data_IF_578217474501
#
_entry.id   IF_578217474501
#
_cell.length_a   1.000
_cell.length_b   1.000
_cell.length_c   1.000
_cell.angle_alpha   90.00
_cell.angle_beta   90.00
_cell.angle_gamma   90.00
#
_symmetry.space_group_name_H-M   'P 1'
#
loop_
_entity.id
_entity.type
_entity.pdbx_description
1 polymer ?
#
# COMPACT_ATOMS: atom_id res chain seq x y z
N UNK A 1 3.87 -31.38 -18.33
CA UNK A 1 4.97 -30.82 -19.21
C UNK A 1 4.57 -29.17 -19.24
N UNK A 2 5.12 -28.38 -19.91
CA UNK A 2 4.96 -27.02 -20.49
C UNK A 2 3.25 -26.49 -20.51
N UNK A 3 2.86 -27.17 -21.25
CA UNK A 3 1.23 -27.01 -22.22
C UNK A 3 0.52 -27.46 -20.76
N UNK A 4 0.65 -28.35 -19.94
CA UNK A 4 -0.12 -28.39 -18.69
C UNK A 4 -0.26 -27.37 -17.74
N UNK A 5 1.30 -26.73 -17.61
CA UNK A 5 1.21 -25.93 -16.73
C UNK A 5 0.30 -24.53 -17.27
N UNK A 6 0.71 -24.44 -18.29
CA UNK A 6 -0.37 -23.21 -19.40
C UNK A 6 -1.42 -23.52 -19.40
N UNK A 7 -2.40 -24.69 -20.01
CA UNK A 7 -3.75 -25.18 -19.34
C UNK A 7 -4.30 -24.70 -18.48
N UNK A 8 -3.53 -24.90 -17.53
CA UNK A 8 -3.73 -25.15 -15.75
C UNK A 8 -3.92 -23.29 -15.20
N UNK A 9 -2.77 -22.41 -15.85
CA UNK A 9 -3.17 -21.01 -15.57
C UNK A 9 -4.43 -20.70 -16.33
N UNK A 10 -4.45 -20.80 -17.74
CA UNK A 10 -5.14 -20.36 -18.66
C UNK A 10 -7.17 -20.24 -18.14
N UNK A 11 -6.70 -22.20 -17.26
CA UNK A 11 -8.22 -22.33 -16.92
C UNK A 11 -8.41 -21.97 -15.45
N UNK A 12 -7.57 -21.01 -14.72
CA UNK A 12 -7.52 -20.12 -13.37
C UNK A 12 -8.13 -19.55 -13.95
N UNK A 13 -7.76 -18.19 -15.19
CA UNK A 13 -8.01 -17.27 -15.61
C UNK A 13 -9.76 -17.43 -15.79
N UNK A 14 -9.79 -18.10 -16.67
CA UNK A 14 -11.55 -18.54 -16.97
C UNK A 14 -12.38 -18.77 -16.02
N UNK A 15 -11.68 -19.08 -15.05
CA UNK A 15 -12.63 -19.19 -13.42
C UNK A 15 -12.70 -17.76 -12.30
N UNK A 16 -11.92 -16.84 -12.91
CA UNK A 16 -11.53 -15.33 -12.43
C UNK A 16 -10.21 -15.40 -11.84
N UNK A 17 -9.95 -16.16 -11.22
CA UNK A 17 -9.00 -16.76 -10.28
C UNK A 17 -7.46 -15.83 -9.90
N UNK A 18 -7.48 -15.16 -11.48
CA UNK A 18 -6.11 -14.85 -11.52
C UNK A 18 -6.41 -13.25 -11.65
N UNK A 19 -7.59 -12.51 -11.44
CA UNK A 19 -8.20 -11.37 -11.08
C UNK A 19 -7.59 -10.75 -9.89
N UNK A 20 -6.69 -9.85 -9.41
CA UNK A 20 -6.31 -9.31 -8.67
C UNK A 20 -7.11 -8.73 -7.18
N UNK A 21 -7.03 -8.40 -6.25
CA UNK A 21 -7.63 -8.28 -5.68
C UNK A 21 -7.88 -6.66 -5.31
N UNK A 22 -9.44 -6.48 -5.24
CA UNK A 22 -9.49 -4.86 -5.42
C UNK A 22 -8.22 -4.05 -4.12
N UNK A 23 -7.64 -2.64 -4.71
CA UNK A 23 -7.48 -2.12 -3.69
C UNK A 23 -8.65 -0.47 -3.72
N UNK A 24 -9.51 -0.70 -3.94
CA UNK A 24 -10.47 0.42 -4.14
C UNK A 24 -9.98 1.90 -4.62
N UNK A 25 -9.48 1.39 -5.91
CA UNK A 25 -8.45 2.38 -6.57
C UNK A 25 -8.33 1.98 -8.25
N UNK A 26 -9.81 2.25 -8.70
CA UNK A 26 -10.61 1.41 -9.80
C UNK A 26 -9.00 2.20 -11.19
N UNK A 27 -8.87 3.18 -11.08
CA UNK A 27 -8.24 4.08 -12.67
C UNK A 27 -6.81 3.22 -11.88
N UNK A 28 -6.26 3.24 -11.18
CA UNK A 28 -5.08 2.67 -10.83
C UNK A 28 -4.97 1.15 -11.02
N UNK A 29 -6.21 0.31 -10.64
CA UNK A 29 -6.09 -0.73 -10.90
C UNK A 29 -6.48 -1.22 -12.42
N UNK A 30 -6.80 -0.94 -13.45
CA UNK A 30 -6.64 -0.71 -14.11
C UNK A 30 -5.57 -0.54 -15.62
N UNK A 31 -4.30 -0.59 -14.92
CA UNK A 31 -3.22 -0.53 -15.28
C UNK A 31 -2.11 -1.45 -14.42
N UNK A 32 -2.56 -1.45 -13.03
CA UNK A 32 -1.59 -2.54 -12.55
C UNK A 32 -2.59 -4.13 -11.92
N UNK A 33 -3.57 -4.22 -12.59
CA UNK A 33 -4.78 -5.43 -12.04
C UNK A 33 -4.97 -5.45 -10.76
N UNK A 34 -5.01 -4.19 -9.99
CA UNK A 34 -4.86 -4.90 -8.36
C UNK A 34 -4.18 -5.75 -7.63
N UNK A 35 -4.03 -6.25 -6.40
CA UNK A 35 -3.03 -6.36 -5.72
C UNK A 35 -3.63 -8.63 -6.29
N UNK A 36 -2.69 -8.88 -6.92
CA UNK A 36 -2.12 -9.97 -8.08
C UNK A 36 -0.81 -11.34 -7.57
N UNK A 37 -1.08 -12.26 -7.62
CA UNK A 37 0.05 -13.15 -7.11
C UNK A 37 1.36 -13.11 -7.80
N UNK A 38 2.07 -13.91 -6.49
CA UNK A 38 4.03 -13.38 -7.32
C UNK A 38 4.35 -12.26 -8.08
N UNK A 39 3.73 -11.14 -7.75
CA UNK A 39 4.17 -10.08 -8.24
C UNK A 39 4.69 -9.28 -7.10
N UNK A 40 6.02 -9.35 -7.56
CA UNK A 40 7.11 -8.11 -6.94
C UNK A 40 6.69 -6.67 -6.97
N UNK A 41 6.05 -5.91 -6.39
CA UNK A 41 5.83 -4.43 -5.77
C UNK A 41 6.79 -3.32 -5.48
N UNK A 42 7.15 -2.49 -6.12
CA UNK A 42 7.96 -1.66 -5.50
C UNK A 42 7.37 -0.42 -5.33
N UNK A 43 7.37 0.35 -4.13
CA UNK A 43 6.74 1.57 -3.42
C UNK A 43 7.73 2.62 -3.20
N UNK A 44 8.00 3.48 -4.04
CA UNK A 44 8.47 4.68 -3.98
C UNK A 44 8.17 5.88 -3.69
N UNK A 45 8.55 6.67 -2.48
CA UNK A 45 8.32 8.45 -2.87
C UNK A 45 9.51 8.81 -1.76
N UNK A 46 9.52 10.33 -1.52
CA UNK A 46 10.17 11.07 -0.62
C UNK A 46 9.65 10.61 0.76
N UNK A 47 10.78 11.05 1.58
CA UNK A 47 9.47 10.98 3.06
C UNK A 47 8.02 11.66 3.07
N UNK A 48 7.27 11.26 4.09
CA UNK A 48 6.13 12.13 4.25
C UNK A 48 5.00 12.29 3.51
N UNK A 49 5.13 11.70 1.93
CA UNK A 49 4.34 11.38 0.75
C UNK A 49 3.09 10.46 0.83
N UNK A 50 3.47 9.80 1.70
CA UNK A 50 2.35 8.85 2.16
C UNK A 50 2.62 7.15 2.14
N UNK A 51 3.81 6.67 1.63
CA UNK A 51 4.14 5.00 1.37
C UNK A 51 3.77 4.31 2.53
N UNK A 52 3.53 4.17 3.42
CA UNK A 52 3.30 3.31 4.67
C UNK A 52 2.06 3.51 4.80
N UNK A 53 1.36 4.31 4.82
CA UNK A 53 -0.38 4.72 4.84
C UNK A 53 -0.61 4.33 3.23
N UNK A 54 -0.17 4.28 1.99
CA UNK A 54 -0.15 3.75 0.60
C UNK A 54 -0.40 2.04 0.61
N UNK A 55 0.33 1.59 1.16
CA UNK A 55 0.66 0.14 1.52
C UNK A 55 -0.03 -0.37 2.28
N UNK A 56 -0.34 0.29 3.28
CA UNK A 56 -1.24 -0.34 4.58
C UNK A 56 -3.09 0.11 3.97
N UNK A 57 -3.16 1.16 3.57
CA UNK A 57 -4.44 0.93 2.69
C UNK A 57 -4.91 -0.02 1.55
N UNK A 58 -4.14 0.15 0.35
CA UNK A 58 -3.90 -0.52 -0.88
C UNK A 58 -3.68 -2.17 -1.03
N UNK A 59 -2.29 -2.52 0.15
CA UNK A 59 -1.83 -4.16 -0.02
C UNK A 59 -2.51 -4.53 1.40
N UNK A 60 -2.95 -3.92 2.45
CA UNK A 60 -2.88 -4.93 3.73
C UNK A 60 -4.69 -4.79 4.14
N UNK A 61 -5.03 -3.52 4.39
CA UNK A 61 -6.29 -3.10 4.44
C UNK A 61 -7.80 -3.73 3.43
N UNK A 62 -7.13 -3.18 2.20
CA UNK A 62 -8.43 -3.40 1.17
C UNK A 62 -8.49 -4.56 1.04
N UNK A 63 -7.43 -5.44 0.67
CA UNK A 63 -7.17 -6.67 0.41
C UNK A 63 -8.13 -7.93 1.90
N UNK A 64 -7.43 -7.46 2.81
CA UNK A 64 -7.88 -7.89 4.09
C UNK A 64 -9.30 -7.94 4.17
N UNK A 65 -10.20 -6.83 3.85
CA UNK A 65 -11.45 -6.76 3.77
C UNK A 65 -12.19 -7.79 2.74
N UNK A 66 -11.63 -8.13 1.76
CA UNK A 66 -12.75 -8.51 0.65
C UNK A 66 -12.12 -10.38 1.20
N UNK A 67 -11.15 -10.76 2.12
CA UNK A 67 -10.81 -11.90 2.23
C UNK A 67 -11.38 -12.41 3.77
N UNK A 68 -11.92 -11.14 4.28
CA UNK A 68 -11.98 -11.46 5.83
C UNK A 68 -12.66 -12.90 6.73
N UNK A 69 -13.30 -13.31 5.59
CA UNK A 69 -13.89 -14.29 6.30
C UNK A 69 -13.50 -16.26 5.52
N UNK A 70 -12.96 -15.61 4.26
CA UNK A 70 -12.05 -16.95 3.79
C UNK A 70 -10.70 -17.00 3.70
N UNK A 71 -9.47 -18.00 3.34
CA UNK A 71 -8.01 -17.95 3.63
C UNK A 71 -7.42 -17.56 2.72
N UNK A 72 -8.03 -16.96 2.00
CA UNK A 72 -7.45 -16.82 0.39
C UNK A 72 -6.06 -15.91 0.38
N UNK A 73 -6.07 -14.80 1.42
CA UNK A 73 -5.09 -14.07 1.71
C UNK A 73 -4.83 -13.74 2.55
N UNK A 74 -3.10 -13.45 2.70
CA UNK A 74 -2.41 -12.81 4.12
C UNK A 74 -1.33 -12.55 4.32
N UNK A 75 -1.09 -11.89 5.08
CA UNK A 75 -0.21 -10.47 5.04
C UNK A 75 0.81 -10.78 6.20
N UNK A 76 2.10 -10.78 5.97
CA UNK A 76 3.18 -11.02 7.02
C UNK A 76 4.04 -9.26 6.57
N UNK A 77 4.37 -8.67 7.57
CA UNK A 77 4.44 -7.19 7.70
C UNK A 77 5.50 -6.69 8.19
N UNK A 78 6.28 -6.86 7.56
CA UNK A 78 7.86 -6.57 8.10
C UNK A 78 7.88 -4.52 8.69
N UNK A 79 7.77 -4.60 9.49
CA UNK A 79 7.40 -2.92 9.95
C UNK A 79 8.57 -2.64 10.48
N UNK A 80 9.94 -1.72 10.09
CA UNK A 80 10.97 -1.52 10.65
C UNK A 80 11.16 0.06 11.28
N UNK A 81 9.68 0.94 10.97
CA UNK A 81 9.80 1.86 11.29
C UNK A 81 8.96 2.31 12.20
N UNK A 82 7.58 1.64 12.22
CA UNK A 82 6.73 2.27 13.34
C UNK A 82 6.35 0.18 13.92
N UNK A 83 5.85 0.37 15.40
CA UNK A 83 5.56 -0.20 16.58
C UNK A 83 4.16 -1.09 15.94
N UNK A 84 3.94 -2.14 16.35
CA UNK A 84 2.86 -3.10 15.80
C UNK A 84 1.51 -2.79 15.96
N UNK A 85 1.31 -1.88 17.57
CA UNK A 85 0.03 -1.39 18.31
C UNK A 85 -0.50 -0.05 17.49
N UNK A 86 0.50 0.69 16.75
CA UNK A 86 0.69 2.01 15.86
C UNK A 86 0.26 1.83 14.21
N UNK A 87 0.38 0.58 14.21
CA UNK A 87 -0.34 -0.27 12.37
C UNK A 87 -1.67 -0.24 12.82
N UNK A 88 -1.87 -1.23 13.79
CA UNK A 88 -3.61 -1.55 14.35
C UNK A 88 -4.09 -0.03 14.39
N UNK A 89 -3.63 0.79 15.15
CA UNK A 89 -4.27 2.26 15.09
C UNK A 89 -4.96 2.42 13.90
N UNK A 90 -3.54 2.77 13.23
CA UNK A 90 -4.28 2.79 11.71
C UNK A 90 -5.28 2.48 10.98
N UNK A 91 -4.87 1.05 10.79
CA UNK A 91 -6.00 0.39 10.13
C UNK A 91 -7.34 0.12 10.89
N UNK A 92 -7.31 0.75 12.17
CA UNK A 92 -9.15 0.76 12.57
C UNK A 92 -9.46 2.32 12.37
N UNK A 93 -8.21 3.33 12.51
CA UNK A 93 -8.73 4.83 12.02
C UNK A 93 -9.69 4.67 10.48
N UNK A 94 -8.90 3.62 9.79
CA UNK A 94 -9.63 3.58 7.96
C UNK A 94 -10.89 2.99 8.34
N UNK A 95 -11.17 1.82 9.20
CA UNK A 95 -12.12 1.03 9.55
C UNK A 95 -13.78 1.91 9.66
N UNK A 96 -12.93 2.99 11.02
CA UNK A 96 -13.79 3.32 11.75
C UNK A 96 -14.62 4.49 10.88
N UNK A 97 -13.83 4.87 10.31
CA UNK A 97 -14.92 6.11 8.95
C UNK A 97 -15.65 5.39 8.07
N UNK A 98 -14.49 3.85 7.91
CA UNK A 98 -15.79 3.58 6.59
C UNK A 98 -17.19 3.03 6.92
N UNK A 99 -17.10 2.62 8.35
CA UNK A 99 -18.27 1.66 8.96
C UNK A 99 -19.31 2.91 9.19
N UNK A 100 -18.89 3.82 10.06
CA UNK A 100 -19.44 5.22 11.01
C UNK A 100 -19.14 5.76 10.86
N UNK A 101 -18.75 6.49 9.30
CA UNK A 101 -18.22 8.05 8.81
C UNK A 101 -17.56 8.76 9.73
N UNK A 102 -16.59 8.36 10.94
CA UNK A 102 -15.80 9.21 12.17
C UNK A 102 -14.77 9.23 12.09
N UNK A 103 -14.17 10.69 12.09
CA UNK A 103 -13.04 10.81 11.64
C UNK A 103 -12.18 10.47 13.14
N UNK A 104 -11.47 9.62 13.39
CA UNK A 104 -10.86 9.19 14.51
C UNK A 104 -9.20 9.32 13.63
N UNK A 105 -8.20 9.89 14.51
CA UNK A 105 -6.96 10.21 13.66
C UNK A 105 -6.05 9.57 15.04
N UNK A 106 -5.48 8.90 14.26
CA UNK A 106 -4.02 8.28 15.46
C UNK A 106 -3.99 9.10 16.80
N UNK A 107 -3.72 10.14 16.80
CA UNK A 107 -3.59 11.31 17.67
C UNK A 107 -4.46 11.05 18.37
N UNK A 108 -5.76 11.10 17.78
CA UNK A 108 -6.87 11.20 19.12
C UNK A 108 -7.08 9.92 19.71
N UNK A 109 -7.09 8.79 18.67
CA UNK A 109 -7.25 7.40 19.52
C UNK A 109 -6.07 7.43 20.76
N UNK A 110 -5.59 7.71 20.65
CA UNK A 110 -4.48 8.04 21.59
C UNK A 110 -4.53 8.85 22.81
N UNK A 111 -5.29 9.91 22.79
CA UNK A 111 -5.47 11.33 23.31
C UNK A 111 -4.19 11.99 24.03
N UNK A 112 -3.38 12.25 22.02
CA UNK A 112 -2.22 13.02 22.18
C UNK A 112 -2.10 14.18 21.84
N UNK A 113 -3.12 14.78 20.99
CA UNK A 113 -3.74 16.16 20.93
C UNK A 113 -3.77 16.54 22.19
N UNK A 114 -3.60 17.96 22.37
CA UNK A 114 -3.77 18.65 23.65
C UNK A 114 -5.00 19.21 23.36
N UNK A 115 -5.23 19.29 24.63
CA UNK A 115 -7.16 19.94 24.99
C UNK A 115 -7.99 18.74 24.30
N UNK A 116 -7.41 17.26 23.93
CA UNK A 116 -8.54 15.92 23.29
C UNK A 116 -8.01 14.76 24.60
N UNK A 117 -9.11 14.51 24.91
CA UNK A 117 -9.35 13.20 25.59
C UNK A 117 -10.35 12.90 24.77
N UNK A 118 -9.93 11.30 24.46
CA UNK A 118 -10.58 10.39 23.79
C UNK A 118 -11.99 10.31 24.52
N UNK A 119 -13.82 10.59 24.03
CA UNK A 119 -14.70 10.72 24.86
C UNK A 119 -15.04 9.01 25.03
N UNK A 120 -16.02 8.90 26.40
CA UNK A 120 -16.71 7.58 26.44
C UNK A 120 -16.87 7.15 25.08
N UNK A 121 -18.24 7.96 24.63
CA UNK A 121 -18.83 7.33 23.46
C UNK A 121 -17.86 6.58 22.13
N UNK A 122 -16.70 7.49 21.85
CA UNK A 122 -15.62 7.26 21.04
C UNK A 122 -14.86 5.75 21.50
N UNK A 123 -14.29 5.78 23.09
CA UNK A 123 -14.20 4.79 23.70
C UNK A 123 -14.79 3.28 23.08
N UNK A 124 -16.19 3.60 23.60
CA UNK A 124 -17.39 3.05 23.12
C UNK A 124 -16.74 2.17 22.29
N UNK A 125 -17.46 3.31 20.46
CA UNK A 125 -17.02 2.61 19.58
C UNK A 125 -15.93 1.49 19.42
N UNK A 126 -14.45 1.92 20.04
CA UNK A 126 -13.43 1.47 19.43
C UNK A 126 -13.37 0.33 19.98
N UNK A 127 -14.31 -0.19 21.58
CA UNK A 127 -14.57 -1.26 22.23
C UNK A 127 -15.42 -2.66 21.07
N UNK A 128 -16.31 -2.04 20.46
CA UNK A 128 -17.17 -2.48 19.32
C UNK A 128 -16.34 -2.87 18.51
N UNK A 129 -14.92 -2.50 17.94
CA UNK A 129 -14.53 -3.17 16.65
C UNK A 129 -13.47 -3.86 17.22
N UNK A 130 -13.32 -3.95 18.46
CA UNK A 130 -12.51 -5.09 19.17
C UNK A 130 -12.36 -6.09 18.16
N UNK A 131 -13.63 -6.99 17.87
CA UNK A 131 -13.90 -8.36 17.47
C UNK A 131 -13.43 -8.22 15.89
N UNK A 132 -13.69 -6.94 15.13
CA UNK A 132 -12.85 -6.91 13.98
C UNK A 132 -11.49 -7.31 13.92
N UNK A 133 -10.68 -6.45 14.91
CA UNK A 133 -9.58 -6.21 15.08
C UNK A 133 -8.92 -7.82 15.08
N UNK A 134 -9.46 -8.68 16.01
CA UNK A 134 -9.42 -10.00 16.26
C UNK A 134 -8.99 -10.50 15.14
N UNK A 135 -10.55 -10.21 13.80
CA UNK A 135 -10.69 -11.26 12.34
C UNK A 135 -8.91 -10.54 11.76
N UNK A 136 -9.11 -9.39 11.66
CA UNK A 136 -7.89 -8.94 10.72
C UNK A 136 -6.28 -9.41 11.49
N UNK A 137 -6.02 -9.73 12.66
CA UNK A 137 -4.71 -10.04 13.26
C UNK A 137 -4.87 -11.80 12.85
N UNK A 138 -5.52 -12.59 12.76
CA UNK A 138 -5.78 -13.64 11.80
C UNK A 138 -5.26 -13.83 10.82
N UNK A 139 -5.27 -12.57 9.59
CA UNK A 139 -4.70 -12.10 8.45
C UNK A 139 -3.48 -11.53 8.46
N UNK A 140 -3.03 -10.27 9.57
CA UNK A 140 -2.00 -10.05 9.34
C UNK A 140 -1.08 -10.25 10.43
N UNK A 141 -0.06 -10.63 10.09
CA UNK A 141 1.23 -10.68 11.51
C UNK A 141 2.41 -9.65 10.79
N UNK A 142 2.75 -9.09 12.29
CA UNK A 142 3.54 -7.53 11.77
C UNK A 142 4.60 -8.23 12.82
N UNK A 143 6.04 -7.90 12.24
CA UNK A 143 7.51 -8.21 12.59
C UNK A 143 7.80 -6.68 12.80
N UNK A 144 7.82 -6.41 14.09
CA UNK A 144 8.50 -4.78 14.24
C UNK A 144 9.96 -4.89 14.92
N UNK A 145 10.69 -5.46 14.62
CA UNK A 145 12.12 -5.57 15.22
C UNK A 145 13.15 -5.52 14.24
N UNK A 146 13.97 -5.22 14.54
CA UNK A 146 15.51 -4.83 13.35
C UNK A 146 15.66 -6.52 13.06
N UNK A 147 15.85 -6.38 11.87
CA UNK A 147 16.26 -7.98 11.30
C UNK A 147 17.21 -7.50 10.25
N UNK A 148 17.87 -8.94 9.43
CA UNK A 148 18.90 -8.99 8.68
C UNK A 148 18.03 -9.55 7.40
N UNK A 149 18.92 -9.44 6.36
CA UNK A 149 17.73 -10.14 4.68
C UNK A 149 17.61 -11.70 5.52
N UNK A 150 19.05 -12.32 6.22
CA UNK A 150 18.99 -13.66 6.30
C UNK A 150 17.69 -14.30 7.42
N UNK A 151 17.78 -13.03 8.45
CA UNK A 151 16.24 -13.28 9.51
C UNK A 151 15.20 -13.44 8.47
N UNK A 152 15.06 -12.14 7.91
CA UNK A 152 13.86 -12.21 7.11
C UNK A 152 13.35 -13.43 5.89
N UNK A 153 14.53 -14.28 5.75
CA UNK A 153 14.26 -15.37 4.48
C UNK A 153 13.64 -16.00 5.53
N UNK A 154 14.61 -16.31 7.02
CA UNK A 154 14.26 -17.54 8.07
C UNK A 154 12.71 -17.72 8.46
N UNK A 155 12.34 -16.42 8.42
CA UNK A 155 10.71 -16.28 9.27
C UNK A 155 10.19 -16.59 8.33
N UNK A 156 10.03 -16.41 6.71
CA UNK A 156 9.18 -16.06 5.38
C UNK A 156 9.61 -17.79 5.14
N UNK A 157 10.43 -18.81 5.29
CA UNK A 157 10.57 -19.75 5.22
C UNK A 157 10.27 -20.72 6.14
N UNK A 158 10.28 -20.47 7.55
CA UNK A 158 9.54 -21.08 8.39
C UNK A 158 7.91 -20.53 8.26
N UNK A 159 7.34 -19.41 7.72
CA UNK A 159 5.99 -19.74 7.71
C UNK A 159 5.35 -20.23 6.14
N UNK A 160 6.41 -20.32 5.26
CA UNK A 160 5.77 -21.15 4.43
C UNK A 160 5.62 -22.33 4.57
N UNK A 161 6.87 -23.18 5.27
CA UNK A 161 6.93 -24.54 5.51
C UNK A 161 4.97 -24.82 6.87
N UNK A 162 4.72 -23.68 6.94
CA UNK A 162 3.50 -23.92 8.32
C UNK A 162 2.14 -24.15 6.75
N UNK A 163 2.60 -23.44 5.85
CA UNK A 163 1.41 -23.23 4.50
C UNK A 163 1.64 -24.13 3.27
N UNK A 164 2.65 -24.97 3.46
CA UNK A 164 2.71 -26.06 2.57
C UNK A 164 4.20 -27.16 2.40
N UNK A 165 4.03 -27.44 2.04
CA UNK A 165 5.21 -28.48 1.40
C UNK A 165 6.35 -28.25 0.40
N UNK A 166 8.03 -28.52 1.21
CA UNK A 166 8.80 -28.19 0.47
C UNK A 166 9.32 -29.31 -0.12
N UNK A 167 9.28 -30.24 -1.55
CA UNK A 167 10.04 -30.89 -1.54
C UNK A 167 11.59 -30.61 -2.15
N UNK A 168 12.31 -31.47 -1.85
CA UNK A 168 13.90 -31.37 -2.83
C UNK A 168 14.39 -32.85 -3.42
N UNK A 169 14.74 -32.42 -4.77
CA UNK A 169 15.24 -32.98 -5.16
C UNK A 169 16.73 -32.24 -5.88
N UNK A 170 17.84 -33.87 -6.22
CA UNK A 170 19.02 -33.57 -6.54
C UNK A 170 19.22 -31.97 -7.44
N UNK A 171 18.19 -31.47 -8.21
CA UNK A 171 18.06 -30.17 -9.59
C UNK A 171 17.21 -29.48 -8.84
N UNK A 172 16.37 -29.55 -7.72
CA UNK A 172 15.30 -28.56 -7.97
C UNK A 172 14.58 -28.40 -6.35
N UNK A 173 14.32 -27.31 -5.96
CA UNK A 173 13.47 -27.13 -5.17
C UNK A 173 12.21 -26.60 -5.23
N UNK A 174 10.85 -27.80 -5.16
CA UNK A 174 9.38 -27.06 -5.55
C UNK A 174 8.98 -26.92 -3.61
N UNK A 175 8.19 -26.10 -3.94
CA UNK A 175 6.70 -25.91 -2.76
C UNK A 175 5.63 -26.44 -3.54
N UNK A 176 4.57 -26.72 -2.38
CA UNK A 176 2.76 -27.11 -2.90
C UNK A 176 2.58 -26.68 -2.03
N UNK A 177 1.91 -25.27 -2.14
CA UNK A 177 1.10 -24.75 -0.83
C UNK A 177 -0.11 -25.61 -0.35
N UNK A 178 0.00 -25.62 0.64
CA UNK A 178 -1.62 -25.96 1.20
C UNK A 178 -3.50 -25.71 0.39
N UNK A 179 -3.09 -24.18 0.29
CA UNK A 179 -3.91 -23.49 -0.62
C UNK A 179 -3.78 -22.63 -1.55
N UNK A 180 -3.81 -23.42 -2.66
CA UNK A 180 -3.39 -22.63 -4.11
C UNK A 180 -3.68 -21.93 -4.38
N UNK A 181 -5.05 -21.24 -4.05
CA UNK A 181 -5.34 -19.75 -4.19
C UNK A 181 -4.78 -18.74 -3.32
N UNK A 182 -4.01 -18.77 -1.86
CA UNK A 182 -3.58 -17.88 -1.17
C UNK A 182 -3.07 -17.45 -1.72
N UNK A 183 -2.92 -15.64 -1.89
CA UNK A 183 -2.29 -14.57 -2.07
C UNK A 183 -1.56 -13.85 -1.05
N UNK A 184 -0.43 -14.39 -0.73
CA UNK A 184 0.80 -14.38 0.25
C UNK A 184 1.57 -12.99 0.41
N UNK A 185 1.17 -11.90 0.83
CA UNK A 185 1.51 -10.32 0.63
C UNK A 185 3.07 -10.38 1.56
N UNK A 186 3.74 -10.20 1.17
CA UNK A 186 5.39 -10.09 1.84
C UNK A 186 5.42 -8.19 2.21
N UNK A 187 5.00 -8.06 3.04
CA UNK A 187 5.68 -6.26 2.78
C UNK A 187 6.77 -5.88 3.75
N UNK A 188 7.76 -5.22 2.98
CA UNK A 188 9.03 -4.68 3.29
C UNK A 188 8.90 -3.40 4.24
N UNK A 189 8.71 -2.94 5.28
CA UNK A 189 8.28 -1.01 5.60
C UNK A 189 9.61 -0.76 6.08
N UNK A 190 10.68 -0.13 5.71
CA UNK A 190 11.24 -0.02 4.55
C UNK A 190 12.79 -1.04 4.09
N UNK A 191 12.61 -0.94 3.23
CA UNK A 191 13.72 -2.15 2.55
C UNK A 191 15.60 -1.20 3.00
N UNK A 192 15.27 -0.17 3.27
CA UNK A 192 16.96 1.10 3.93
C UNK A 192 16.88 0.81 4.99
N UNK A 193 16.08 0.02 5.88
CA UNK A 193 16.13 -0.07 7.38
C UNK A 193 17.06 -1.90 7.62
N UNK A 194 17.20 -2.89 7.07
CA UNK A 194 17.67 -4.21 7.20
C UNK A 194 19.34 -3.83 6.77
N UNK A 195 19.91 -2.71 6.24
CA UNK A 195 21.20 -2.57 6.47
C UNK A 195 21.58 -1.52 4.80
N UNK A 196 23.22 -1.97 4.46
CA UNK A 196 23.48 -0.74 3.39
C UNK A 196 22.92 -1.96 1.88
N UNK A 197 23.85 -1.36 1.31
CA UNK A 197 23.05 -1.86 -0.16
C UNK A 197 23.33 -3.13 -0.68
N UNK A 198 24.44 -3.57 0.11
CA UNK A 198 24.61 -5.36 -0.20
C UNK A 198 23.45 -5.86 0.71
N UNK A 199 22.98 -5.72 1.90
CA UNK A 199 21.82 -6.22 2.14
C UNK A 199 20.09 -6.17 1.66
N UNK A 200 20.36 -5.05 1.17
CA UNK A 200 19.19 -4.33 0.50
C UNK A 200 18.88 -5.59 -1.02
N UNK A 201 20.35 -5.47 -1.24
CA UNK A 201 20.38 -6.36 -2.96
C UNK A 201 20.09 -7.96 -2.36
N UNK A 202 20.69 -8.40 -1.51
CA UNK A 202 20.80 -9.79 -1.11
C UNK A 202 19.05 -10.22 -0.44
N UNK A 203 18.50 -9.44 0.34
CA UNK A 203 17.08 -9.65 0.28
C UNK A 203 16.00 -9.49 -0.53
N UNK A 204 16.41 -8.59 -1.65
CA UNK A 204 15.91 -8.48 -3.21
C UNK A 204 15.73 -9.70 -3.75
N UNK A 205 16.96 -10.18 -3.71
CA UNK A 205 17.42 -11.69 -3.95
C UNK A 205 16.66 -12.63 -3.61
N UNK A 206 16.45 -12.59 -2.31
CA UNK A 206 15.68 -13.79 -1.62
C UNK A 206 13.98 -13.60 -1.66
N UNK A 207 13.06 -12.32 -1.81
CA UNK A 207 12.10 -12.32 -2.45
C UNK A 207 12.14 -12.85 -3.91
N UNK A 208 12.64 -12.48 -4.50
CA UNK A 208 12.55 -13.32 -6.19
C UNK A 208 12.51 -14.60 -5.87
N UNK A 209 13.66 -15.29 -5.34
CA UNK A 209 13.60 -17.08 -5.27
C UNK A 209 12.33 -17.14 -4.29
N UNK A 210 11.92 -16.61 -3.44
CA UNK A 210 10.56 -17.47 -2.63
C UNK A 210 9.31 -16.84 -3.89
N UNK A 211 9.52 -15.69 -4.42
CA UNK A 211 8.20 -15.60 -4.83
C UNK A 211 8.15 -16.47 -6.28
N UNK A 212 9.52 -16.61 -6.91
CA UNK A 212 9.40 -17.80 -8.44
C UNK A 212 8.97 -19.27 -7.78
N UNK A 213 9.43 -19.46 -6.45
CA UNK A 213 9.29 -20.73 -6.24
C UNK A 213 8.61 -21.17 -4.95
N UNK A 214 7.60 -20.33 -4.47
CA UNK A 214 7.33 -20.63 -3.29
C UNK A 214 5.15 -19.46 -3.41
N UNK A 215 5.57 -18.39 -4.29
CA UNK A 215 4.45 -17.94 -4.80
C UNK A 215 4.13 -16.58 -3.76
N UNK A 216 5.08 -16.36 -3.18
CA UNK A 216 4.85 -15.05 -2.15
C UNK A 216 4.52 -14.02 -2.89
N UNK A 217 3.71 -12.16 -2.60
CA UNK A 217 3.74 -11.22 -3.02
C UNK A 217 4.05 -10.18 -2.14
N UNK A 218 5.79 -10.02 -2.96
CA UNK A 218 6.80 -9.19 -2.00
C UNK A 218 6.36 -7.42 -2.36
N UNK A 219 5.78 -6.58 -1.20
CA UNK A 219 5.46 -5.31 -1.38
C UNK A 219 6.54 -4.46 -0.58
N UNK A 220 7.56 -3.92 -1.52
CA UNK A 220 8.68 -3.31 -0.93
C UNK A 220 8.39 -1.82 -0.69
N UNK A 221 8.91 -1.23 0.45
CA UNK A 221 8.96 -0.03 -0.15
C UNK A 221 10.37 0.43 0.69
N UNK A 222 10.51 1.72 -0.49
CA UNK A 222 11.91 1.88 -0.52
C UNK A 222 11.95 3.84 -0.52
N UNK A 223 12.82 4.74 0.06
CA UNK A 223 12.74 6.35 0.01
C UNK A 223 13.23 6.30 -1.47
N UNK A 224 13.01 7.33 -1.82
CA UNK A 224 13.77 7.92 -3.25
C UNK A 224 15.00 8.57 -2.66
N UNK A 225 15.66 9.10 -3.40
CA UNK A 225 17.03 9.73 -3.43
C UNK A 225 16.72 11.28 -2.85
N UNK A 226 17.05 11.89 -2.61
CA UNK A 226 16.65 13.47 -1.93
C UNK A 226 16.86 14.44 -2.72
N UNK A 227 17.64 14.36 -3.88
CA UNK A 227 18.42 15.32 -4.88
C UNK A 227 17.10 15.78 -5.69
N UNK A 228 16.35 14.44 -5.70
CA UNK A 228 14.91 14.14 -6.34
C UNK A 228 13.81 14.59 -6.50
N UNK A 229 13.33 15.26 -7.00
CA UNK A 229 11.85 16.60 -6.52
C UNK A 229 12.35 17.71 -6.86
N UNK A 230 13.31 17.62 -8.07
CA UNK A 230 13.88 19.00 -8.22
C UNK A 230 12.68 19.99 -9.14
N UNK A 231 12.23 21.15 -8.96
CA UNK A 231 11.46 21.88 -9.45
C UNK A 231 11.80 22.67 -10.67
N UNK A 232 12.79 22.12 -10.99
CA UNK A 232 13.89 22.54 -12.38
C UNK A 232 13.04 20.81 -13.56
N UNK A 233 13.32 20.35 -13.00
CA UNK A 233 12.91 18.88 -13.57
C UNK A 233 11.26 19.52 -14.21
N UNK A 234 10.74 19.31 -13.26
CA UNK A 234 9.24 19.76 -13.45
C UNK A 234 8.96 21.40 -14.61
N UNK A 235 9.84 22.21 -14.58
CA UNK A 235 10.11 23.49 -15.69
C UNK A 235 10.24 23.07 -16.85
N UNK A 236 10.91 21.70 -16.45
CA UNK A 236 11.05 21.41 -17.99
C UNK A 236 9.92 19.99 -18.86
N UNK A 237 8.93 20.29 -17.90
CA UNK A 237 8.04 19.00 -18.03
C UNK A 237 8.45 18.15 -18.09
N UNK A 238 8.71 17.43 -17.25
CA UNK A 238 9.84 16.44 -17.04
C UNK A 238 9.34 15.57 -15.73
N UNK A 239 8.42 14.29 -15.17
CA UNK A 239 7.98 13.63 -14.41
C UNK A 239 8.74 13.46 -13.33
N UNK A 240 8.36 13.54 -11.85
CA UNK A 240 8.18 14.06 -10.58
C UNK A 240 9.19 13.06 -10.40
N UNK A 241 9.27 11.55 -10.57
CA UNK A 241 10.45 10.74 -10.52
C UNK A 241 10.35 9.60 -11.90
N UNK A 242 11.50 9.26 -11.95
CA UNK A 242 12.01 7.98 -12.92
C UNK A 242 12.47 6.89 -12.32
N UNK A 243 12.32 5.54 -12.81
CA UNK A 243 12.90 4.12 -12.60
C UNK A 243 14.19 4.44 -11.65
N UNK A 244 14.76 5.39 -11.89
CA UNK A 244 16.34 5.09 -11.47
C UNK A 244 16.43 6.08 -10.19
N UNK A 245 15.51 6.78 -9.98
CA UNK A 245 15.21 7.86 -8.16
C UNK A 245 15.37 6.92 -7.15
N UNK A 246 14.99 5.57 -7.03
CA UNK A 246 14.74 4.95 -5.71
C UNK A 246 16.12 4.57 -5.33
N UNK A 247 16.09 5.27 -3.90
CA UNK A 247 17.80 5.48 -3.34
C UNK A 247 18.08 4.07 -3.35
N UNK A 248 19.32 3.67 -3.54
CA UNK A 248 20.91 2.34 -3.18
C UNK A 248 19.62 1.60 -3.59
N UNK A 249 19.32 1.59 -4.72
CA UNK A 249 18.64 0.67 -5.69
C UNK A 249 19.46 0.02 -7.08
N UNK A 250 20.07 -0.94 -6.74
CA UNK A 250 20.46 -1.56 -8.17
C UNK A 250 19.33 -2.49 -8.18
N UNK A 251 19.52 -3.77 -7.44
CA UNK A 251 18.57 -5.27 -7.44
C UNK A 251 16.75 -4.94 -7.54
N UNK A 252 16.68 -3.77 -6.86
CA UNK A 252 14.98 -3.69 -6.10
C UNK A 252 14.63 -3.56 -7.42
N UNK A 253 14.64 -2.40 -8.34
CA UNK A 253 14.22 -2.31 -9.27
C UNK A 253 14.45 -3.05 -10.34
N UNK A 254 15.36 -3.52 -10.15
CA UNK A 254 15.14 -4.56 -11.51
C UNK A 254 14.92 -5.59 -11.48
N UNK A 255 14.38 -6.19 -10.45
CA UNK A 255 13.81 -7.37 -9.71
C UNK A 255 12.11 -7.18 -9.70
N UNK A 256 11.63 -6.09 -9.90
CA UNK A 256 10.33 -5.80 -9.33
C UNK A 256 9.31 -5.80 -10.44
N UNK A 257 8.12 -6.20 -10.93
CA UNK A 257 7.21 -6.45 -11.66
C UNK A 257 6.32 -5.18 -11.86
N UNK A 258 6.53 -4.18 -10.85
CA UNK A 258 5.36 -2.84 -10.89
C UNK A 258 6.35 -1.97 -9.76
N UNK A 259 6.64 -0.93 -10.53
CA UNK A 259 7.14 0.10 -9.53
C UNK A 259 6.26 1.32 -9.57
N UNK A 260 5.81 1.71 -8.36
CA UNK A 260 5.22 2.79 -8.12
C UNK A 260 5.56 4.14 -7.50
N UNK A 261 5.50 5.02 -7.65
CA UNK A 261 5.72 6.33 -7.10
C UNK A 261 4.64 6.62 -6.50
N UNK A 262 5.20 7.56 -5.36
CA UNK A 262 3.83 8.78 -4.81
C UNK A 262 4.91 10.01 -4.68
N UNK A 263 3.86 11.22 -5.60
CA UNK A 263 4.43 12.26 -5.46
C UNK A 263 3.50 13.38 -4.33
N UNK A 264 4.23 14.27 -3.96
CA UNK A 264 3.39 15.32 -3.23
C UNK A 264 3.42 16.59 -3.52
N UNK A 265 3.06 16.88 -5.02
CA UNK A 265 3.24 18.72 -5.70
C UNK A 265 3.47 20.06 -4.89
N UNK A 266 2.08 19.35 -3.89
CA UNK A 266 1.81 20.88 -2.61
C UNK A 266 3.34 21.15 -1.95
N UNK A 267 4.13 19.70 -1.47
CA UNK A 267 4.78 20.14 -1.29
C UNK A 267 6.37 20.56 -1.41
N UNK A 268 6.37 20.29 -2.70
CA UNK A 268 7.15 20.84 -3.66
C UNK A 268 6.69 22.98 -4.27
N UNK A 269 5.64 22.88 -3.28
CA UNK A 269 5.33 24.25 -3.40
C UNK A 269 4.40 24.96 -5.09
N UNK A 270 4.02 23.99 -5.84
CA UNK A 270 3.58 23.88 -7.17
C UNK A 270 2.22 24.20 -6.55
N UNK A 271 1.60 25.45 -7.77
CA UNK A 271 -0.01 25.54 -8.28
C UNK A 271 -0.84 24.84 -8.45
N UNK A 272 0.07 24.26 -9.57
CA UNK A 272 -0.22 23.08 -10.47
C UNK A 272 0.00 21.87 -11.04
N UNK A 273 -0.44 20.77 -11.14
CA UNK A 273 0.36 19.61 -11.48
C UNK A 273 -0.84 18.78 -12.36
N UNK A 274 -0.35 18.43 -13.44
CA UNK A 274 -0.98 17.83 -14.48
C UNK A 274 -2.33 17.97 -14.64
N UNK A 275 -2.61 19.42 -15.07
CA UNK A 275 -3.79 20.07 -14.60
C UNK A 275 -4.83 20.65 -13.44
N UNK A 276 -4.31 19.61 -12.51
CA UNK A 276 -4.88 19.37 -11.01
C UNK A 276 -4.57 20.90 -10.45
N UNK A 277 -5.47 21.62 -10.24
CA UNK A 277 -5.45 22.92 -9.21
C UNK A 277 -4.91 22.27 -7.93
N UNK A 278 -3.49 22.30 -7.50
CA UNK A 278 -2.79 22.05 -6.22
C UNK A 278 -3.00 23.38 -5.21
N UNK A 279 -3.32 24.14 -4.94
CA UNK A 279 -3.97 25.28 -4.43
C UNK A 279 -4.78 25.13 -3.90
N UNK A 280 -6.41 24.55 -4.33
CA UNK A 280 -7.73 23.95 -3.79
C UNK A 280 -7.22 22.73 -2.97
N UNK A 281 -6.34 21.38 -3.77
CA UNK A 281 -6.80 20.26 -3.08
C UNK A 281 -5.17 20.19 -2.09
N UNK A 282 -5.06 21.26 -1.99
CA UNK A 282 -3.57 21.40 -0.78
C UNK A 282 -2.88 20.54 -0.60
N UNK A 283 -2.53 19.74 0.44
CA UNK A 283 -1.78 19.13 1.46
C UNK A 283 -2.48 17.77 0.97
N UNK A 284 -3.55 17.36 0.61
CA UNK A 284 -4.47 16.22 -0.03
C UNK A 284 -3.97 15.55 -0.77
N UNK A 285 -3.94 16.34 -1.79
CA UNK A 285 -3.22 16.10 -3.42
C UNK A 285 -1.92 14.86 -3.23
N UNK A 286 -1.96 13.43 -4.17
CA UNK A 286 -1.22 12.96 -4.07
C UNK A 286 -1.38 12.17 -5.80
N UNK A 287 0.11 12.36 -6.40
CA UNK A 287 -0.08 11.56 -7.98
C UNK A 287 0.58 10.20 -7.51
N UNK A 288 0.07 9.36 -8.16
CA UNK A 288 0.42 8.00 -8.00
C UNK A 288 0.99 7.75 -9.18
N UNK A 289 2.39 7.19 -9.19
CA UNK A 289 3.40 7.27 -11.39
C UNK A 289 3.02 5.71 -10.91
N UNK A 290 3.04 4.92 -12.02
CA UNK A 290 3.28 3.64 -12.18
C UNK A 290 4.55 3.62 -13.41
N UNK A 291 5.70 3.44 -12.72
CA UNK A 291 6.76 3.87 -13.53
C UNK A 291 7.69 2.97 -14.44
N UNK A 292 7.10 1.30 -13.52
CA UNK A 292 7.12 0.04 -14.48
C UNK A 292 5.83 -1.02 -14.07
N UNK A 293 5.72 -1.22 -15.27
CA UNK A 293 4.65 -2.56 -15.36
C UNK A 293 5.17 -3.82 -16.48
N UNK A 294 5.39 -4.87 -15.94
CA UNK A 294 5.75 -5.92 -16.88
C UNK A 294 4.70 -6.79 -17.67
N UNK A 295 3.35 -6.43 -17.24
CA UNK A 295 2.32 -7.13 -17.82
C UNK A 295 1.11 -5.92 -18.21
N UNK A 296 1.65 -4.63 -17.81
CA UNK A 296 0.98 -3.69 -19.17
C UNK A 296 1.44 -2.59 -18.99
N UNK A 297 0.30 -1.26 -19.63
CA UNK A 297 1.23 0.08 -19.45
C UNK A 297 2.00 0.53 -18.28
N UNK A 298 3.01 1.44 -18.49
CA UNK A 298 3.97 2.14 -17.66
C UNK A 298 3.89 3.92 -17.85
N UNK A 299 4.55 4.47 -16.93
CA UNK A 299 4.69 6.04 -16.82
C UNK A 299 3.01 6.59 -17.18
N UNK A 300 2.45 6.07 -16.73
CA UNK A 300 0.54 6.64 -16.67
C UNK A 300 0.60 7.18 -15.01
N UNK A 301 -0.04 8.17 -14.75
CA UNK A 301 -0.08 8.94 -13.50
C UNK A 301 -1.68 8.86 -12.74
N UNK A 302 -1.90 8.82 -11.75
CA UNK A 302 -3.55 8.81 -11.10
C UNK A 302 -3.05 9.31 -10.23
N UNK A 303 -3.76 10.77 -10.15
CA UNK A 303 -4.36 11.69 -9.13
C UNK A 303 -5.20 11.30 -8.23
N UNK A 304 -4.93 11.38 -6.67
CA UNK A 304 -5.19 11.23 -5.70
C UNK A 304 -5.79 11.63 -4.60
N UNK A 305 -6.59 11.43 -3.68
CA UNK A 305 -5.92 12.59 -1.63
C UNK A 305 -6.18 11.18 -1.40
N UNK A 306 -5.09 11.62 -0.45
CA UNK A 306 -4.70 11.37 0.77
C UNK A 306 -5.22 12.25 2.12
N UNK A 307 -6.10 11.29 3.09
CA UNK A 307 -6.50 11.94 3.80
C UNK A 307 -5.44 11.20 5.38
N UNK A 308 -4.49 12.01 5.33
CA UNK A 308 -3.43 11.02 6.23
C UNK A 308 -4.20 10.96 7.87
N UNK A 309 -4.81 11.68 7.81
CA UNK A 309 -5.27 11.19 9.88
C UNK A 309 -5.98 10.00 9.82
N UNK A 310 -6.94 9.88 8.75
CA UNK A 310 -7.50 8.75 8.56
C UNK A 310 -6.94 7.44 7.52
N UNK A 311 -5.52 7.86 7.21
CA UNK A 311 -4.72 6.78 6.47
C UNK A 311 -5.67 6.40 5.07
N UNK A 312 -6.39 7.30 4.36
CA UNK A 312 -7.59 6.93 3.61
C UNK A 312 -7.18 7.28 2.04
N UNK A 313 -6.86 6.56 1.17
CA UNK A 313 -6.91 6.86 -0.33
C UNK A 313 -8.16 6.80 -1.48
N UNK A 314 -8.31 8.35 -2.13
CA UNK A 314 -9.74 7.98 -2.70
C UNK A 314 -8.59 8.43 -3.98
N UNK A 315 -8.98 7.76 -5.54
CA UNK A 315 -9.23 8.59 -6.73
C UNK A 315 -9.77 9.99 -6.61
N UNK A 316 -9.47 10.74 -7.47
CA UNK A 316 -9.74 11.89 -8.45
C UNK A 316 -10.68 11.60 -9.66
N UNK A 317 -11.48 12.67 -10.22
CA UNK A 317 -11.66 12.75 -11.66
C UNK A 317 -10.69 13.32 -12.37
N UNK A 318 -10.79 13.33 -13.25
CA UNK A 318 -10.03 14.44 -14.21
C UNK A 318 -10.04 15.41 -13.62
N UNK A 319 -9.38 16.30 -14.25
CA UNK A 319 -8.73 18.02 -13.68
C UNK A 319 -10.09 18.46 -14.41
N UNK A 320 -10.33 18.24 -16.23
CA UNK A 320 -11.38 18.45 -16.54
C UNK A 320 -12.91 18.75 -16.05
N UNK A 321 -13.07 17.21 -15.55
CA UNK A 321 -13.84 16.84 -14.74
C UNK A 321 -14.72 17.27 -12.79
N UNK A 322 -13.32 18.30 -12.67
CA UNK A 322 -13.51 18.53 -11.54
C UNK A 322 -14.18 19.82 -11.74
N UNK A 323 -15.59 20.31 -10.98
CA UNK A 323 -16.19 21.56 -10.97
C UNK A 323 -15.92 22.05 -10.02
N UNK A 324 -15.74 21.53 -8.76
CA UNK A 324 -16.16 22.08 -7.46
C UNK A 324 -14.77 20.95 -6.63
N UNK A 325 -13.66 21.79 -6.10
CA UNK A 325 -12.43 20.97 -5.29
C UNK A 325 -13.03 20.95 -4.33
N UNK A 326 -13.67 21.94 -3.32
CA UNK A 326 -14.17 21.32 -2.00
C UNK A 326 -14.99 19.94 -1.92
N UNK A 327 -14.93 19.73 -2.62
CA UNK A 327 -15.88 18.47 -2.51
C UNK A 327 -15.05 17.09 -2.33
N UNK A 328 -13.69 17.50 -2.88
CA UNK A 328 -12.66 16.44 -2.63
C UNK A 328 -11.31 16.88 -1.53
N UNK A 329 -11.79 17.93 -0.84
CA UNK A 329 -10.81 18.07 0.68
C UNK A 329 -11.47 17.56 1.48
N UNK A 330 -12.94 17.05 1.39
CA UNK A 330 -13.92 16.86 2.94
C UNK A 330 -13.86 15.03 2.37
N UNK A 331 -12.99 14.30 2.91
CA UNK A 331 -13.39 13.13 2.92
C UNK A 331 -14.71 12.59 3.41
N UNK A 332 -15.84 12.99 4.55
CA UNK A 332 -17.36 12.96 4.55
C UNK A 332 -17.83 12.99 2.94
N UNK A 333 -17.81 13.64 2.23
CA UNK A 333 -18.17 13.62 0.69
C UNK A 333 -18.00 12.07 0.05
N UNK A 334 -17.18 11.74 0.56
CA UNK A 334 -16.75 10.05 -0.68
C UNK A 334 -17.31 9.26 0.06
N UNK A 335 -18.48 9.16 1.00
CA UNK A 335 -19.01 8.14 1.84
C UNK A 335 -20.06 8.78 1.67
N UNK A 336 -20.61 10.07 1.38
CA UNK A 336 -22.13 9.95 0.93
C UNK A 336 -22.52 11.47 0.52
N UNK A 337 -22.40 11.47 -1.07
CA UNK A 337 -22.03 12.75 -1.73
C UNK A 337 -22.82 13.92 -1.27
N UNK A 338 -24.52 13.20 -0.35
CA UNK A 338 -25.71 13.96 -0.44
C UNK A 338 -25.59 14.37 1.10
N UNK A 339 -24.64 13.61 2.34
CA UNK A 339 -24.37 14.23 2.98
C UNK A 339 -23.57 15.05 3.78
N UNK A 340 -22.45 15.18 3.22
CA UNK A 340 -21.66 16.73 2.49
C UNK A 340 -21.97 17.60 2.49
N UNK A 341 -22.65 17.89 2.58
CA UNK A 341 -23.92 19.68 2.49
C UNK A 341 -24.15 19.96 4.33
N UNK A 342 -24.32 19.05 5.16
CA UNK A 342 -24.50 19.42 6.39
C UNK A 342 -23.46 19.42 7.20
N UNK A 343 -21.99 18.70 7.09
CA UNK A 343 -20.80 19.11 7.61
C UNK A 343 -20.35 20.22 7.92
N UNK A 344 -20.85 21.43 7.08
CA UNK A 344 -20.21 22.64 7.09
C UNK A 344 -19.86 23.29 8.32
N UNK A 345 -20.87 22.97 9.66
CA UNK A 345 -20.78 24.21 10.56
C UNK A 345 -20.25 23.45 11.59
N UNK A 346 -18.95 22.30 11.71
CA UNK A 346 -18.08 21.54 12.74
C UNK A 346 -16.55 21.84 13.03
N UNK A 347 -15.96 22.54 11.70
CA UNK A 347 -14.71 22.68 11.61
C UNK A 347 -13.87 24.05 11.86
N UNK A 348 -13.75 24.14 12.44
CA UNK A 348 -12.62 25.27 13.05
C UNK A 348 -11.38 24.98 12.82
N UNK A 349 -10.88 24.57 12.21
CA UNK A 349 -9.30 24.40 12.00
C UNK A 349 -8.96 26.05 12.78
N UNK A 350 -8.09 25.31 13.89
CA UNK A 350 -6.76 26.26 14.58
C UNK A 350 -6.04 25.65 14.46
N UNK A 351 -5.29 27.00 13.18
CA UNK A 351 -4.03 26.55 12.44
C UNK A 351 -2.77 26.08 13.74
#
# INVERSE_FOLDING_TARGET
MISEKLLTEIDRGRLGLNHGISMNLPKLESIIDGVTRETYTLIMSNSGAGKTSFALYAYVYRPIMAHLDDDDFKVLYFSLEMGEVALYIKLLSIYIFETYGIQLSFKKILSREKEYVLSEEHYGLIKECMPWIDKVSKKLEIFDKKVTPNKVYAILKNRLESMGTFSESETRLTYTPNNPNLIYNVVIDHIGLVGGKPDIDLLSSYLVFLRDKCGISPVVIQQANREQGNIERFKQGKSAFTIHDAKDSGNTVQDCQVMIAIYNPYRDGLKTYKHYNIEYLTQYFRSIMVLKNRYGDCDVEVGVNFFGWINMFTELPRPDEIYDYNKYTNPNYLLDPNKAEDSKQNFNFVI
#
